data_IF_224857308773
#
_entry.id   IF_224857308773
#
_cell.length_a   1.000
_cell.length_b   1.000
_cell.length_c   1.000
_cell.angle_alpha   90.00
_cell.angle_beta   90.00
_cell.angle_gamma   90.00
#
_symmetry.space_group_name_H-M   'P 1'
#
loop_
_entity.id
_entity.type
_entity.pdbx_description
1 polymer ?
#
# COMPACT_ATOMS: atom_id res chain seq x y z
N UNK A 1 4.21 19.68 4.69
CA UNK A 1 5.54 20.30 5.53
C UNK A 1 5.53 21.58 4.08
N UNK A 2 5.50 22.62 4.39
CA UNK A 2 5.28 23.97 3.50
C UNK A 2 6.71 24.04 3.43
N UNK A 3 6.76 24.70 1.91
CA UNK A 3 7.87 24.40 0.75
C UNK A 3 7.62 26.30 0.61
N UNK A 4 9.02 27.11 0.59
CA UNK A 4 9.30 28.52 0.57
C UNK A 4 10.19 28.38 -0.44
N UNK A 5 10.26 29.18 -1.70
CA UNK A 5 11.32 29.60 -2.40
C UNK A 5 11.34 31.06 -1.92
N UNK A 6 12.62 31.91 -2.12
CA UNK A 6 13.01 33.17 -2.26
C UNK A 6 13.93 33.50 -3.07
N UNK A 7 13.81 34.32 -4.04
CA UNK A 7 14.61 34.77 -4.89
C UNK A 7 15.15 33.49 -5.99
N UNK A 8 14.78 32.28 -6.22
CA UNK A 8 15.33 31.20 -6.66
C UNK A 8 14.88 31.26 -8.31
N UNK A 9 16.35 31.40 -8.99
CA UNK A 9 16.14 31.58 -10.57
C UNK A 9 16.45 30.13 -10.98
N UNK A 10 16.29 29.56 -11.32
CA UNK A 10 16.24 28.32 -11.98
C UNK A 10 15.96 28.58 -13.88
N UNK A 11 16.96 27.96 -14.38
CA UNK A 11 17.10 28.20 -15.97
C UNK A 11 16.32 27.55 -16.81
N UNK A 12 15.37 28.05 -17.70
CA UNK A 12 14.63 27.55 -18.94
C UNK A 12 14.46 25.88 -19.36
N UNK A 13 16.03 25.85 -19.36
CA UNK A 13 16.28 24.51 -19.75
C UNK A 13 16.03 23.68 -18.72
N UNK A 14 15.34 23.78 -17.34
CA UNK A 14 15.26 22.88 -16.53
C UNK A 14 13.65 22.72 -16.49
N UNK A 15 12.80 23.47 -17.13
CA UNK A 15 11.22 23.42 -17.44
C UNK A 15 11.15 22.17 -17.43
N UNK A 16 10.04 21.65 -17.52
CA UNK A 16 9.58 20.39 -17.92
C UNK A 16 8.02 20.62 -18.54
N UNK A 17 7.63 20.53 -19.74
CA UNK A 17 7.26 20.68 -20.57
C UNK A 17 6.70 21.91 -21.06
N UNK A 18 5.01 22.65 -21.42
CA UNK A 18 5.04 23.53 -22.05
C UNK A 18 4.84 24.80 -20.61
N UNK A 19 4.68 25.98 -20.76
CA UNK A 19 4.19 26.70 -19.99
C UNK A 19 2.63 26.59 -19.94
N UNK A 20 1.76 26.21 -18.14
CA UNK A 20 0.67 25.95 -18.37
C UNK A 20 0.51 24.74 -17.98
N UNK A 21 1.60 23.79 -18.45
CA UNK A 21 1.12 22.07 -18.53
C UNK A 21 1.35 21.70 -17.04
N UNK A 22 1.47 22.23 -16.13
CA UNK A 22 2.30 21.66 -15.27
C UNK A 22 1.52 20.70 -14.50
N UNK A 23 0.32 20.59 -14.45
CA UNK A 23 -0.77 19.91 -13.95
C UNK A 23 -1.08 18.54 -14.83
N UNK A 24 -0.64 18.91 -15.75
CA UNK A 24 -0.64 17.77 -16.93
C UNK A 24 0.91 16.36 -16.52
N UNK A 25 2.06 17.41 -16.54
CA UNK A 25 3.01 16.70 -16.12
C UNK A 25 2.96 15.70 -15.00
N UNK A 26 2.46 16.69 -13.55
CA UNK A 26 2.33 16.05 -12.49
C UNK A 26 1.71 14.83 -12.17
N UNK A 27 0.26 14.76 -13.17
CA UNK A 27 -0.77 13.85 -13.33
C UNK A 27 -0.17 12.46 -14.29
N UNK A 28 0.91 12.59 -14.70
CA UNK A 28 1.26 11.50 -15.32
C UNK A 28 2.23 10.70 -14.97
N UNK A 29 2.88 11.64 -14.05
CA UNK A 29 3.95 11.21 -12.88
C UNK A 29 3.04 10.28 -11.87
N UNK A 30 1.72 10.79 -11.30
CA UNK A 30 1.04 10.02 -10.16
C UNK A 30 0.79 9.62 -11.07
N UNK A 31 0.17 9.07 -12.13
CA UNK A 31 -0.32 7.58 -12.35
C UNK A 31 0.83 6.57 -12.16
N UNK A 32 2.02 6.64 -12.52
CA UNK A 32 2.69 5.26 -12.31
C UNK A 32 3.00 5.36 -10.60
N UNK A 33 3.73 6.63 -9.94
CA UNK A 33 3.74 6.31 -8.60
C UNK A 33 2.84 6.22 -7.60
N UNK A 34 1.57 5.68 -7.86
CA UNK A 34 0.27 4.57 -7.49
C UNK A 34 0.65 3.78 -7.33
N UNK A 35 0.83 2.65 -8.45
CA UNK A 35 1.89 1.81 -8.01
C UNK A 35 2.85 1.38 -7.66
N UNK A 36 3.65 2.32 -7.09
CA UNK A 36 4.64 2.94 -6.11
C UNK A 36 4.35 2.27 -4.54
N UNK A 37 3.26 3.19 -4.28
CA UNK A 37 2.55 3.16 -3.41
C UNK A 37 2.01 1.55 -2.90
N UNK A 38 1.09 0.80 -3.85
CA UNK A 38 0.32 0.10 -3.91
C UNK A 38 1.72 -1.18 -3.53
N UNK A 39 2.69 -1.01 -3.93
CA UNK A 39 4.06 -2.03 -3.63
C UNK A 39 4.69 -1.82 -2.39
N UNK A 40 4.44 -0.49 -2.06
CA UNK A 40 5.62 -0.33 -0.55
C UNK A 40 4.51 -1.10 0.34
N UNK A 41 3.15 -0.61 0.33
CA UNK A 41 1.80 -1.09 1.05
C UNK A 41 2.01 -2.68 1.07
N UNK A 42 2.36 -3.53 -0.32
CA UNK A 42 2.58 -4.84 -0.30
C UNK A 42 3.80 -5.05 0.68
N UNK A 43 5.19 -4.59 0.67
CA UNK A 43 6.19 -4.60 1.54
C UNK A 43 6.03 -4.84 2.70
N UNK A 44 5.25 -3.56 3.38
CA UNK A 44 4.80 -3.66 4.52
C UNK A 44 3.55 -4.47 4.82
N UNK A 45 3.02 -5.09 4.57
CA UNK A 45 1.78 -6.32 4.90
C UNK A 45 2.73 -7.00 5.02
N UNK A 46 3.54 -7.90 3.36
CA UNK A 46 4.36 -9.01 4.03
C UNK A 46 5.45 -9.08 5.46
N UNK A 47 5.67 -7.64 5.81
CA UNK A 47 6.68 -7.35 7.08
C UNK A 47 5.38 -7.86 8.11
N UNK A 48 4.51 -7.15 8.09
CA UNK A 48 3.79 -7.77 9.10
C UNK A 48 2.96 -9.21 9.27
N UNK A 49 3.05 -9.45 8.34
CA UNK A 49 2.36 -11.31 7.98
C UNK A 49 3.92 -11.75 9.05
N UNK A 50 4.94 -11.64 8.28
CA UNK A 50 5.82 -12.28 8.83
C UNK A 50 6.82 -12.40 10.60
N UNK A 51 6.01 -11.09 11.45
CA UNK A 51 6.38 -10.79 12.57
C UNK A 51 4.83 -11.32 13.55
N UNK A 52 3.63 -11.63 12.57
CA UNK A 52 2.45 -12.88 13.14
C UNK A 52 2.55 -13.86 13.14
N UNK A 53 3.36 -14.46 12.21
CA UNK A 53 3.80 -15.74 12.09
C UNK A 53 4.65 -16.13 13.18
N UNK A 54 5.47 -15.61 13.31
CA UNK A 54 6.96 -15.73 13.87
C UNK A 54 6.54 -15.67 15.74
N UNK A 55 5.70 -14.75 15.90
CA UNK A 55 4.79 -14.43 17.07
C UNK A 55 4.13 -15.92 17.59
N UNK A 56 2.99 -15.97 16.64
CA UNK A 56 2.10 -17.54 16.94
C UNK A 56 2.73 -18.89 17.27
N UNK A 57 4.11 -18.51 16.90
CA UNK A 57 4.85 -19.96 16.47
C UNK A 57 5.05 -20.07 18.12
N UNK A 58 5.76 -18.71 18.79
CA UNK A 58 7.03 -18.73 20.34
C UNK A 58 5.75 -19.07 20.94
N UNK A 59 4.99 -17.95 21.19
CA UNK A 59 3.68 -17.49 21.83
C UNK A 59 3.02 -19.07 22.47
N UNK A 60 2.84 -19.39 23.95
CA UNK A 60 2.38 -20.31 24.48
C UNK A 60 1.44 -19.88 25.14
N UNK A 61 -0.10 -20.42 25.06
CA UNK A 61 -1.36 -19.78 25.58
C UNK A 61 -2.16 -21.11 25.88
N UNK A 62 -2.34 -21.10 27.31
CA UNK A 62 -2.65 -22.76 27.63
C UNK A 62 -2.18 -24.13 27.19
N UNK A 63 -1.13 -24.00 27.35
CA UNK A 63 -0.71 -25.16 27.20
C UNK A 63 -0.22 -25.53 25.77
N UNK A 64 -0.22 -24.75 24.79
CA UNK A 64 -0.08 -24.51 22.99
C UNK A 64 0.18 -23.56 22.64
N UNK A 65 1.28 -23.26 21.30
CA UNK A 65 1.60 -22.37 20.97
C UNK A 65 0.33 -22.10 19.90
N UNK A 66 0.11 -20.31 19.33
CA UNK A 66 -1.00 -19.58 19.09
C UNK A 66 -0.80 -19.97 17.91
N UNK A 67 -0.42 -20.78 16.74
CA UNK A 67 -0.33 -21.24 15.77
C UNK A 67 -1.23 -22.07 15.52
N UNK A 68 -1.63 -22.57 16.82
CA UNK A 68 -2.17 -24.11 17.17
C UNK A 68 -4.06 -23.29 17.05
N UNK A 69 -4.38 -22.11 17.01
CA UNK A 69 -5.43 -22.05 17.31
C UNK A 69 -5.73 -21.53 16.29
N UNK A 70 -7.32 -21.75 15.65
CA UNK A 70 -7.90 -21.68 14.68
C UNK A 70 -8.19 -20.00 14.10
N UNK A 71 -8.38 -19.62 15.18
CA UNK A 71 -8.67 -18.02 15.14
C UNK A 71 -7.39 -17.22 14.83
N UNK A 72 -6.19 -18.01 15.39
CA UNK A 72 -5.12 -17.13 14.93
C UNK A 72 -4.52 -17.75 13.08
N UNK A 73 -4.80 -19.06 12.97
CA UNK A 73 -4.99 -19.67 11.66
C UNK A 73 -5.38 -19.20 10.19
N UNK A 74 -6.42 -18.47 10.84
CA UNK A 74 -8.04 -17.50 9.90
C UNK A 74 -7.14 -16.15 9.53
N UNK A 75 -6.90 -15.41 10.56
CA UNK A 75 -5.72 -14.44 10.71
C UNK A 75 -4.97 -14.76 9.44
N UNK A 76 -3.98 -15.10 9.92
CA UNK A 76 -2.48 -15.78 8.75
C UNK A 76 -2.98 -15.59 7.55
N UNK A 77 -4.28 -16.86 7.10
CA UNK A 77 -4.39 -17.11 6.04
C UNK A 77 -5.45 -15.94 5.56
N UNK A 78 -6.00 -15.21 6.05
CA UNK A 78 -7.08 -14.28 5.54
C UNK A 78 -5.59 -12.58 5.03
N UNK A 79 -4.68 -12.94 5.77
CA UNK A 79 -3.53 -12.01 5.52
C UNK A 79 -2.76 -12.59 4.31
N UNK A 80 -2.41 -13.42 4.62
CA UNK A 80 -1.48 -14.03 2.94
C UNK A 80 -2.66 -13.92 1.70
N UNK A 81 -3.82 -14.08 1.75
CA UNK A 81 -5.09 -14.16 0.72
C UNK A 81 -4.86 -12.64 0.01
N UNK A 82 -4.74 -11.79 1.56
CA UNK A 82 -5.00 -10.58 0.66
C UNK A 82 -3.63 -9.55 -0.28
N UNK A 83 -2.30 -10.55 0.35
CA UNK A 83 -1.22 -10.24 -0.25
C UNK A 83 -0.42 -10.64 -1.17
N UNK A 84 -1.06 -12.01 -1.38
CA UNK A 84 -1.31 -12.88 -2.82
C UNK A 84 -1.48 -12.17 -3.79
N UNK A 85 -3.15 -11.32 -3.25
CA UNK A 85 -4.09 -10.78 -4.72
C UNK A 85 -3.54 -9.75 -5.12
N UNK A 86 -3.04 -8.87 -4.02
CA UNK A 86 -2.45 -7.46 -4.21
C UNK A 86 -0.97 -7.78 -4.96
N UNK A 87 -0.02 -8.26 -5.01
CA UNK A 87 1.15 -8.83 -5.85
C UNK A 87 0.59 -9.07 -7.25
N UNK A 88 -0.02 -10.19 -6.98
CA UNK A 88 -0.73 -10.69 -8.80
C UNK A 88 -1.31 -9.38 -9.67
N UNK A 89 -2.00 -8.33 -8.89
CA UNK A 89 -2.54 -6.93 -9.41
C UNK A 89 -1.40 -6.13 -9.35
N UNK A 90 -0.50 -6.03 -8.80
CA UNK A 90 0.65 -5.47 -9.20
C UNK A 90 1.42 -5.34 -10.01
N UNK A 91 1.71 -7.02 -10.36
CA UNK A 91 2.10 -7.59 -11.29
C UNK A 91 1.69 -7.46 -12.66
N UNK A 92 0.10 -8.12 -12.46
CA UNK A 92 -0.30 -7.14 -14.36
C UNK A 92 -0.51 -6.21 -14.79
N UNK A 93 -0.67 -4.86 -13.84
CA UNK A 93 -0.25 -3.29 -13.82
C UNK A 93 0.81 -3.24 -14.02
N UNK A 94 1.89 -3.92 -14.19
CA UNK A 94 3.25 -3.58 -14.24
C UNK A 94 3.78 -3.82 -15.60
N UNK A 95 2.98 -5.23 -16.01
CA UNK A 95 3.08 -5.67 -17.32
C UNK A 95 2.56 -5.08 -18.61
N UNK A 96 1.14 -4.40 -17.98
CA UNK A 96 0.21 -3.78 -19.04
C UNK A 96 1.22 -2.21 -19.15
N UNK A 97 1.33 -1.96 -18.54
CA UNK A 97 2.05 -0.31 -18.46
C UNK A 97 3.59 -0.93 -19.39
N UNK A 98 4.43 -1.82 -19.14
CA UNK A 98 5.83 -2.34 -19.75
C UNK A 98 5.17 -2.72 -21.60
N UNK A 99 4.12 -2.99 -21.64
CA UNK A 99 3.11 -3.07 -23.10
C UNK A 99 2.71 -2.18 -23.76
N UNK A 100 3.24 -0.99 -23.35
CA UNK A 100 2.53 0.20 -23.34
C UNK A 100 1.41 0.92 -22.85
N UNK A 101 0.49 -0.06 -22.00
CA UNK A 101 -0.92 1.12 -21.68
C UNK A 101 -0.55 1.77 -20.82
N UNK A 102 -1.94 2.72 -20.69
CA UNK A 102 -2.14 3.83 -20.00
C UNK A 102 -2.23 3.21 -18.22
N UNK A 103 -1.39 2.85 -17.91
CA UNK A 103 -1.29 2.67 -16.16
C UNK A 103 -2.52 2.92 -15.55
N UNK A 104 -3.29 4.29 -15.66
CA UNK A 104 -4.19 5.19 -14.57
C UNK A 104 -5.05 3.98 -14.02
N UNK A 105 -5.69 3.72 -14.64
CA UNK A 105 -6.67 2.76 -14.24
C UNK A 105 -6.51 1.64 -13.03
N UNK A 106 -5.08 0.75 -13.36
CA UNK A 106 -4.76 -0.26 -13.04
C UNK A 106 -3.92 -0.13 -11.94
N UNK A 107 -3.10 1.59 -11.96
CA UNK A 107 -2.98 1.61 -10.39
C UNK A 107 -3.63 2.31 -9.83
N UNK A 108 -4.48 3.06 -10.53
CA UNK A 108 -5.39 3.22 -8.89
C UNK A 108 -6.27 2.06 -8.46
N UNK A 109 -6.27 1.14 -8.83
CA UNK A 109 -7.17 -0.52 -8.46
C UNK A 109 -6.10 -0.74 -7.56
N UNK A 110 -5.18 -1.27 -8.12
CA UNK A 110 -3.90 -1.25 -7.37
C UNK A 110 -3.90 -0.65 -5.69
N UNK A 111 -3.77 0.65 -5.83
CA UNK A 111 -3.69 1.64 -4.67
C UNK A 111 -5.22 1.00 -3.89
N UNK A 112 -6.25 1.30 -4.39
CA UNK A 112 -7.38 1.03 -3.70
C UNK A 112 -7.33 -0.56 -2.72
N UNK A 113 -6.75 -1.35 -3.69
CA UNK A 113 -6.60 -2.82 -2.86
C UNK A 113 -5.30 -2.94 -1.76
N UNK A 114 -4.30 -2.06 -2.07
CA UNK A 114 -3.60 -1.92 -0.77
C UNK A 114 -3.75 -1.31 0.16
N UNK A 115 -4.59 -0.60 0.04
CA UNK A 115 -5.06 0.48 1.35
C UNK A 115 -5.79 -0.74 2.03
N UNK A 116 -6.69 -1.63 1.40
CA UNK A 116 -7.88 -2.51 2.26
C UNK A 116 -6.64 -4.05 2.52
N UNK A 117 -5.92 -4.46 1.63
CA UNK A 117 -4.58 -5.02 2.12
C UNK A 117 -4.10 -4.88 3.38
N UNK A 118 -3.78 -3.51 3.79
CA UNK A 118 -2.79 -3.09 4.64
C UNK A 118 -3.30 -2.92 5.96
N UNK A 119 -4.94 -2.68 5.23
CA UNK A 119 -5.70 -2.14 6.72
C UNK A 119 -6.13 -4.02 7.42
N UNK A 120 -6.32 -4.54 6.38
CA UNK A 120 -6.38 -6.16 7.32
C UNK A 120 -5.65 -7.09 7.88
N UNK A 121 -4.33 -6.59 7.04
CA UNK A 121 -3.25 -7.60 8.03
C UNK A 121 -2.58 -6.49 9.00
N UNK A 122 -2.86 -5.18 9.34
CA UNK A 122 -2.19 -4.81 10.45
C UNK A 122 -2.96 -4.84 11.35
N UNK A 123 -4.37 -4.56 11.37
CA UNK A 123 -5.33 -5.14 12.05
C UNK A 123 -5.21 -6.63 12.85
N UNK A 124 -4.80 -7.88 11.98
CA UNK A 124 -4.88 -9.25 12.18
C UNK A 124 -3.21 -9.11 12.97
N UNK A 125 -1.83 -8.31 12.59
CA UNK A 125 -0.77 -8.05 13.52
C UNK A 125 -1.01 -8.06 14.49
N UNK A 126 -1.80 -6.70 14.81
CA UNK A 126 -1.86 -6.28 16.56
C UNK A 126 -2.08 -6.94 17.09
N UNK A 127 -3.30 -7.67 16.38
CA UNK A 127 -4.43 -9.13 17.26
C UNK A 127 -3.37 -10.01 17.74
N UNK A 128 -2.91 -10.53 16.75
CA UNK A 128 -1.98 -11.81 17.26
C UNK A 128 -0.58 -11.29 18.09
N UNK A 129 -0.19 -10.09 17.86
CA UNK A 129 1.02 -9.68 18.74
C UNK A 129 0.63 -9.41 19.94
N UNK A 130 -0.74 -9.01 20.20
CA UNK A 130 -1.30 -8.77 21.31
C UNK A 130 -0.81 -7.33 22.11
N UNK A 131 -0.73 -7.13 23.14
CA UNK A 131 -0.06 -5.84 24.34
C UNK A 131 1.66 -5.36 23.88
N UNK A 132 1.94 -6.38 23.67
CA UNK A 132 3.56 -6.17 22.47
C UNK A 132 3.52 -5.61 21.52
N UNK A 133 2.62 -5.78 20.88
CA UNK A 133 2.34 -5.01 19.27
C UNK A 133 2.12 -3.52 19.35
N UNK A 134 1.67 -3.21 20.50
CA UNK A 134 1.46 -1.98 20.82
C UNK A 134 2.45 -0.14 21.32
N UNK A 135 3.63 -1.30 22.45
CA UNK A 135 4.67 -0.41 22.35
C UNK A 135 5.63 -0.09 21.01
N UNK A 136 6.15 1.03 21.07
CA UNK A 136 7.47 1.40 20.41
C UNK A 136 8.83 0.08 20.20
N UNK A 137 9.06 -0.56 21.13
CA UNK A 137 9.96 -1.50 21.30
C UNK A 137 9.29 -2.96 21.47
N UNK A 138 9.39 -3.28 20.46
CA UNK A 138 8.44 -4.95 20.19
C UNK A 138 9.86 -5.34 19.67
N UNK A 139 10.03 -6.72 20.26
CA UNK A 139 11.11 -7.71 19.87
C UNK A 139 11.03 -8.59 18.23
N UNK A 140 9.30 -8.33 17.73
CA UNK A 140 9.10 -8.86 16.56
C UNK A 140 9.29 -7.84 15.28
N UNK A 141 9.88 -6.93 15.86
CA UNK A 141 9.64 -5.60 14.52
C UNK A 141 8.95 -4.18 15.13
N UNK A 142 8.90 -3.37 14.68
CA UNK A 142 8.10 -1.98 15.05
C UNK A 142 6.68 -2.02 14.31
N UNK A 143 6.15 -2.76 14.95
CA UNK A 143 4.99 -3.18 14.87
C UNK A 143 3.67 -1.71 15.05
N UNK A 144 3.80 -0.99 16.22
CA UNK A 144 3.33 -0.04 16.42
C UNK A 144 3.57 1.10 14.80
N UNK A 145 5.14 1.75 14.83
CA UNK A 145 5.44 1.82 13.98
C UNK A 145 4.29 1.85 12.46
N UNK A 146 4.49 0.32 11.90
CA UNK A 146 4.14 -0.12 10.51
C UNK A 146 2.78 0.30 10.58
N UNK A 147 1.65 -0.28 11.56
CA UNK A 147 0.67 0.33 11.35
C UNK A 147 -0.44 1.50 11.42
N UNK A 148 0.70 2.85 12.05
CA UNK A 148 0.87 4.25 11.86
C UNK A 148 1.28 4.67 10.39
N UNK A 149 2.25 4.02 10.05
CA UNK A 149 2.58 4.51 9.01
C UNK A 149 2.08 4.19 7.69
N UNK A 150 1.23 2.87 7.67
CA UNK A 150 0.62 2.65 6.90
C UNK A 150 -0.96 2.93 6.36
N UNK A 151 -1.25 4.08 7.55
CA UNK A 151 -2.36 4.82 7.89
C UNK A 151 -1.84 6.30 6.59
N UNK A 152 -1.12 6.32 7.05
CA UNK A 152 -0.82 8.11 5.69
C UNK A 152 -0.74 7.77 4.38
N UNK A 153 0.35 6.25 4.05
CA UNK A 153 -0.02 5.89 2.67
C UNK A 153 -1.41 5.95 2.06
N UNK A 154 -2.40 5.93 2.84
CA UNK A 154 -4.24 6.18 2.20
C UNK A 154 -4.03 7.21 1.95
N UNK A 155 -3.35 8.15 2.02
CA UNK A 155 -3.73 9.55 1.91
C UNK A 155 -2.65 10.22 0.35
N UNK A 156 -1.58 9.66 0.65
CA UNK A 156 -0.42 10.10 -0.68
C UNK A 156 -1.28 9.87 -1.62
N UNK A 157 -0.47 10.67 -2.82
CA UNK A 157 -1.39 10.75 -4.08
C UNK A 157 -2.84 10.47 -4.35
N UNK A 158 -3.01 11.26 -3.54
CA UNK A 158 -4.95 10.88 -3.82
C UNK A 158 -5.47 9.97 -3.07
N UNK A 159 -6.80 10.27 -1.94
CA UNK A 159 -7.50 9.80 -1.16
C UNK A 159 -8.30 8.53 -1.75
N UNK A 160 -8.81 7.42 -1.24
CA UNK A 160 -9.69 6.54 -1.70
C UNK A 160 -10.59 7.10 -3.04
N UNK A 161 -11.78 8.26 -2.32
CA UNK A 161 -12.12 8.97 -2.68
C UNK A 161 -12.12 9.35 -4.24
N UNK A 162 -10.98 9.55 -4.17
CA UNK A 162 -10.49 10.10 -5.77
C UNK A 162 -9.81 8.60 -6.38
N UNK A 163 -8.86 7.96 -6.02
CA UNK A 163 -8.73 6.82 -6.88
C UNK A 163 -9.71 5.95 -7.65
N UNK A 164 -10.94 6.00 -6.19
CA UNK A 164 -12.50 5.84 -6.56
C UNK A 164 -13.05 5.90 -8.14
N UNK A 165 -13.11 7.67 -8.16
CA UNK A 165 -13.83 8.11 -9.28
C UNK A 165 -12.55 8.11 -10.68
N UNK A 166 -11.24 8.04 -10.15
CA UNK A 166 -9.87 7.60 -11.49
C UNK A 166 -10.55 6.40 -11.97
N UNK A 167 -10.49 5.34 -10.92
CA UNK A 167 -10.82 3.76 -11.53
C UNK A 167 -12.05 3.91 -12.22
N UNK A 168 -12.98 4.44 -11.60
CA UNK A 168 -14.53 4.30 -12.20
C UNK A 168 -14.48 4.72 -14.04
N UNK A 169 -13.91 5.88 -13.80
CA UNK A 169 -13.77 6.80 -15.39
C UNK A 169 -13.13 6.09 -16.06
N UNK A 170 -11.66 5.15 -15.93
CA UNK A 170 -11.08 4.65 -16.71
C UNK A 170 -11.67 3.53 -16.84
N UNK A 171 -12.50 2.43 -16.39
CA UNK A 171 -13.70 1.05 -16.16
C UNK A 171 -14.47 1.43 -17.38
N UNK A 172 -15.51 2.81 -17.10
CA UNK A 172 -16.36 3.80 -18.16
C UNK A 172 -16.28 3.46 -19.32
N UNK A 173 -14.54 3.78 -19.48
CA UNK A 173 -14.27 4.61 -20.66
C UNK A 173 -13.29 3.33 -21.77
N UNK A 174 -13.44 2.00 -20.85
CA UNK A 174 -12.90 0.95 -21.73
C UNK A 174 -13.70 -0.33 -21.78
N UNK A 175 -15.08 -0.11 -21.16
CA UNK A 175 -16.20 -0.82 -20.99
C UNK A 175 -15.06 -1.98 -20.47
N UNK A 176 -14.56 -1.89 -18.77
CA UNK A 176 -14.62 -2.75 -17.94
C UNK A 176 -13.40 -3.90 -18.57
N UNK A 177 -12.96 -3.86 -19.52
CA UNK A 177 -11.59 -4.61 -20.24
C UNK A 177 -10.33 -4.60 -18.69
#
# INVERSE_FOLDING_TARGET
AGLRFTDCRVPDRYRLGEVGEGLHVAMYSLGLSRLHIADSNLGMAQRMLEMSIARAKERITFGKPLVKRQAIQTMIAESGKWIYLLRSAIHDAARRYEAGEDPMTQASLCKLASIDTVKIVSDNMLEILGGIGYFEECEYGPAERLYRDCRAMWLEEGPPSVQRTTAARGLITTGGD
#
